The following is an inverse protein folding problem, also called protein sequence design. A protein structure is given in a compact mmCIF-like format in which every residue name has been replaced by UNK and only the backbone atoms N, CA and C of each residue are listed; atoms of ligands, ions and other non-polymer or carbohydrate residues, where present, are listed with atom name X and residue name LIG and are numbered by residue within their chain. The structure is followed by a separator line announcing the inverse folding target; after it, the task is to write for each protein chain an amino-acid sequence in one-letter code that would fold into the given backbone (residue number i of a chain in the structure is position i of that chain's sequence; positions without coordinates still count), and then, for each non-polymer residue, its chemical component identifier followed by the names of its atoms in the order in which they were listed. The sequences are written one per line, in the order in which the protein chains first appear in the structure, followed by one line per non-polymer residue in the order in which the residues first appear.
data_IF_812309265181
#
_entry.id   IF_812309265181
#
_cell.length_a   1.000
_cell.length_b   1.000
_cell.length_c   1.000
_cell.angle_alpha   90.00
_cell.angle_beta   90.00
_cell.angle_gamma   90.00
#
_symmetry.space_group_name_H-M   'P 1'
#
loop_
_entity.id
_entity.type
_entity.pdbx_description
1 polymer ?
#
# COMPACT_ATOMS: atom_id res chain seq x y z
N UNK A 1 18.17 10.53 -53.38
CA UNK A 1 18.47 11.50 -51.75
C UNK A 1 18.83 9.91 -50.91
N UNK A 2 19.45 8.86 -51.15
CA UNK A 2 18.76 7.76 -50.14
C UNK A 2 20.51 7.64 -49.17
N UNK A 3 21.73 7.87 -49.81
CA UNK A 3 22.67 7.45 -49.33
C UNK A 3 23.46 8.51 -48.10
N UNK A 4 23.10 9.82 -48.35
CA UNK A 4 23.84 10.49 -47.44
C UNK A 4 23.13 10.72 -46.31
N UNK A 5 21.80 10.42 -46.49
CA UNK A 5 21.05 10.54 -45.41
C UNK A 5 21.16 9.31 -44.28
N UNK A 6 21.38 8.39 -44.96
CA UNK A 6 21.89 7.18 -44.11
C UNK A 6 22.92 7.25 -43.52
N UNK A 7 24.44 7.77 -43.88
CA UNK A 7 25.58 8.18 -43.16
C UNK A 7 25.36 9.28 -42.23
N UNK A 8 24.88 10.24 -42.88
CA UNK A 8 24.12 11.00 -41.71
C UNK A 8 23.56 10.83 -40.11
N UNK A 9 22.57 10.44 -40.63
CA UNK A 9 21.68 9.38 -39.79
C UNK A 9 22.22 8.37 -38.45
N UNK A 10 23.44 7.33 -39.23
CA UNK A 10 24.60 6.65 -38.46
C UNK A 10 25.46 8.00 -37.76
N UNK A 11 25.97 8.59 -38.34
CA UNK A 11 26.78 9.32 -37.42
C UNK A 11 25.92 10.23 -36.65
N UNK A 12 25.20 10.25 -36.67
CA UNK A 12 24.36 10.94 -35.61
C UNK A 12 23.66 9.90 -34.45
N UNK A 13 23.86 8.57 -35.04
CA UNK A 13 23.69 7.59 -33.57
C UNK A 13 24.64 7.32 -32.71
N UNK A 14 25.53 7.41 -33.32
CA UNK A 14 26.87 7.75 -32.65
C UNK A 14 27.33 8.65 -31.62
N UNK A 15 27.12 9.96 -31.86
CA UNK A 15 27.51 11.28 -31.24
C UNK A 15 26.48 11.32 -30.56
N UNK A 16 25.30 10.37 -30.01
CA UNK A 16 24.43 10.85 -29.04
C UNK A 16 24.91 11.08 -27.89
N UNK A 17 25.81 12.09 -27.36
CA UNK A 17 26.25 12.19 -26.12
C UNK A 17 24.91 12.96 -25.42
N UNK A 18 24.21 12.01 -25.58
CA UNK A 18 22.61 12.14 -24.38
C UNK A 18 23.58 11.66 -22.75
N UNK A 19 23.88 12.48 -22.26
CA UNK A 19 24.13 11.93 -20.60
C UNK A 19 23.34 10.98 -20.21
N UNK A 20 23.53 9.77 -19.86
CA UNK A 20 22.79 8.88 -19.25
C UNK A 20 21.34 9.24 -18.72
N UNK A 21 20.19 9.37 -18.91
CA UNK A 21 19.55 9.92 -19.00
C UNK A 21 18.65 9.33 -17.44
N UNK A 22 18.86 10.40 -16.73
CA UNK A 22 18.81 10.00 -15.13
C UNK A 22 17.29 9.11 -15.00
N UNK A 23 17.16 8.16 -15.00
CA UNK A 23 15.53 7.19 -14.99
C UNK A 23 14.74 7.43 -13.83
N UNK A 24 15.46 7.79 -12.92
CA UNK A 24 15.02 8.32 -11.42
C UNK A 24 14.65 9.26 -11.37
N UNK A 25 15.20 10.44 -11.80
CA UNK A 25 14.69 12.37 -11.89
C UNK A 25 13.67 12.00 -12.79
N UNK A 26 13.46 10.94 -14.28
CA UNK A 26 12.31 11.36 -14.49
C UNK A 26 11.09 10.59 -14.28
N UNK A 27 11.10 9.73 -13.64
CA UNK A 27 10.38 8.57 -12.53
C UNK A 27 9.65 9.72 -11.43
N UNK A 28 10.80 10.53 -10.77
CA UNK A 28 9.97 11.85 -9.87
C UNK A 28 9.42 12.97 -10.40
N UNK A 29 9.87 12.96 -11.69
CA UNK A 29 8.85 14.53 -12.38
C UNK A 29 7.86 13.88 -12.87
N UNK A 30 7.82 12.86 -13.16
CA UNK A 30 6.67 12.05 -13.89
C UNK A 30 5.57 12.05 -12.59
N UNK A 31 6.07 11.48 -11.37
CA UNK A 31 5.11 10.87 -9.99
C UNK A 31 4.89 12.38 -9.71
N UNK A 32 5.76 13.62 -9.86
CA UNK A 32 5.10 15.14 -8.95
C UNK A 32 3.93 15.52 -10.33
N UNK A 33 3.87 15.26 -11.54
CA UNK A 33 2.59 15.67 -12.38
C UNK A 33 1.38 14.94 -12.11
N UNK A 34 1.82 13.42 -12.07
CA UNK A 34 0.40 12.75 -12.28
C UNK A 34 0.43 11.85 -11.19
N UNK A 35 0.84 11.54 -10.13
CA UNK A 35 0.87 11.20 -9.02
C UNK A 35 0.45 9.52 -9.18
N UNK A 36 1.67 8.81 -10.23
CA UNK A 36 1.73 7.24 -10.59
C UNK A 36 1.92 6.20 -9.14
N UNK A 37 1.52 5.63 -9.05
CA UNK A 37 1.88 4.41 -7.93
C UNK A 37 3.28 3.19 -8.48
N UNK A 38 3.78 3.45 -7.18
CA UNK A 38 4.98 2.59 -7.09
C UNK A 38 5.66 1.49 -8.06
N UNK A 39 4.28 1.24 -8.53
CA UNK A 39 4.13 -0.10 -9.50
C UNK A 39 4.48 0.18 -10.90
N UNK A 40 3.50 1.41 -11.36
CA UNK A 40 3.62 2.16 -12.32
C UNK A 40 5.08 2.59 -12.63
N UNK A 41 5.43 3.13 -11.72
CA UNK A 41 6.47 3.94 -11.91
C UNK A 41 8.44 2.94 -12.02
N UNK A 42 7.73 1.49 -11.39
CA UNK A 42 8.85 0.51 -11.45
C UNK A 42 8.75 -0.31 -12.78
N UNK A 43 7.78 -0.20 -13.04
CA UNK A 43 7.91 -0.71 -14.78
C UNK A 43 8.26 0.12 -16.00
N UNK A 44 7.32 1.45 -15.83
CA UNK A 44 7.77 2.58 -16.53
C UNK A 44 9.18 3.02 -17.00
N UNK A 45 9.69 2.89 -15.57
CA UNK A 45 11.08 3.34 -15.72
C UNK A 45 12.24 2.65 -15.58
N UNK A 46 11.80 1.20 -15.03
CA UNK A 46 12.82 0.08 -15.16
C UNK A 46 13.64 0.41 -13.66
N UNK A 47 13.14 1.10 -12.64
CA UNK A 47 13.18 1.38 -11.15
C UNK A 47 13.06 -0.10 -10.12
N UNK A 48 14.27 -0.06 -8.99
CA UNK A 48 14.07 -1.26 -7.81
C UNK A 48 12.88 -0.46 -7.30
N UNK A 49 12.23 -1.74 -6.51
CA UNK A 49 11.23 -1.67 -5.84
C UNK A 49 11.11 -0.63 -4.72
N UNK A 50 12.51 -0.37 -4.03
CA UNK A 50 12.94 0.33 -3.31
C UNK A 50 12.80 2.02 -3.67
N UNK A 51 13.78 1.83 -4.96
CA UNK A 51 13.52 3.34 -5.57
C UNK A 51 12.44 4.09 -5.90
N UNK A 52 11.38 2.87 -6.84
CA UNK A 52 10.15 3.99 -6.67
C UNK A 52 9.24 3.67 -5.59
N UNK A 53 9.37 2.66 -4.41
CA UNK A 53 8.45 3.46 -2.93
C UNK A 53 9.13 4.63 -2.43
N UNK A 54 10.51 4.88 -2.45
CA UNK A 54 10.77 6.03 -2.18
C UNK A 54 10.19 7.30 -2.92
N UNK A 55 10.13 7.42 -4.24
CA UNK A 55 9.34 8.51 -4.85
C UNK A 55 8.04 8.78 -4.07
N UNK A 56 7.08 7.25 -4.13
CA UNK A 56 5.82 7.78 -3.47
C UNK A 56 5.67 7.70 -2.10
N UNK A 57 7.15 7.61 -1.84
CA UNK A 57 6.61 7.99 -0.24
C UNK A 57 7.02 9.40 0.55
N UNK A 58 8.05 10.08 -0.48
CA UNK A 58 8.68 11.29 -0.54
C UNK A 58 7.23 12.15 -0.82
N UNK A 59 6.51 11.88 -1.86
CA UNK A 59 5.53 12.92 -2.31
C UNK A 59 4.55 13.24 -1.07
N UNK A 60 4.46 14.38 -0.89
CA UNK A 60 3.63 15.15 0.38
C UNK A 60 2.25 14.68 -0.34
N UNK A 61 1.83 14.76 -1.34
CA UNK A 61 0.39 14.01 -1.61
C UNK A 61 -0.29 12.91 -1.23
N UNK A 62 0.96 11.92 -1.74
CA UNK A 62 1.12 10.06 -1.80
C UNK A 62 1.48 9.40 -0.52
N UNK A 63 2.32 10.11 0.17
CA UNK A 63 3.09 9.45 1.40
C UNK A 63 2.80 9.68 2.29
N UNK A 64 1.42 10.28 3.25
CA UNK A 64 0.67 10.28 3.70
C UNK A 64 -0.08 8.94 3.97
N UNK A 65 -0.22 8.40 3.19
CA UNK A 65 -0.91 6.92 2.94
C UNK A 65 -0.13 5.98 3.82
N UNK A 66 0.22 5.76 5.12
CA UNK A 66 0.96 5.03 5.59
C UNK A 66 -0.06 3.75 5.62
N UNK A 67 0.51 2.44 5.89
CA UNK A 67 -0.26 1.36 6.29
C UNK A 67 -1.20 1.45 6.82
N UNK A 68 -2.21 1.48 6.45
CA UNK A 68 -3.67 2.06 6.77
C UNK A 68 -4.34 1.02 7.60
N UNK A 69 -3.54 0.95 8.77
CA UNK A 69 -4.16 0.13 9.81
C UNK A 69 -2.72 0.47 11.18
N UNK A 70 -2.95 1.06 11.75
CA UNK A 70 -2.48 1.45 12.83
C UNK A 70 -1.24 0.56 13.17
N UNK A 71 -0.41 0.79 13.64
CA UNK A 71 0.77 -0.04 13.85
C UNK A 71 0.25 -0.47 15.45
N UNK A 72 -1.01 -0.44 15.88
CA UNK A 72 -1.49 -0.56 17.00
C UNK A 72 -1.83 -2.47 17.01
N UNK A 73 -2.07 -2.76 18.41
CA UNK A 73 -2.54 -4.16 18.71
C UNK A 73 -3.22 -4.14 19.46
N UNK A 74 -4.60 -5.13 19.52
CA UNK A 74 -6.05 -4.76 20.30
C UNK A 74 -5.41 -5.61 21.79
N UNK A 75 -5.98 -4.74 22.80
CA UNK A 75 -5.27 -4.92 24.53
C UNK A 75 -5.45 -6.30 24.85
N UNK A 76 -5.07 -6.74 25.78
CA UNK A 76 -6.23 -7.71 26.02
C UNK A 76 -5.48 -8.07 28.02
N UNK A 77 -6.51 -8.49 28.84
CA UNK A 77 -5.99 -8.98 30.19
C UNK A 77 -4.53 -9.59 29.96
N UNK A 78 -4.01 -8.91 31.41
CA UNK A 78 -2.64 -9.68 32.02
C UNK A 78 -3.07 -11.25 33.31
N UNK A 79 -4.46 -11.11 33.44
CA UNK A 79 -5.10 -12.13 34.01
C UNK A 79 -6.54 -12.35 33.77
N UNK A 80 -7.23 -13.17 34.46
CA UNK A 80 -8.43 -13.88 34.47
C UNK A 80 -9.10 -12.65 35.01
N UNK A 81 -10.59 -11.94 34.02
CA UNK A 81 -11.40 -11.44 34.68
C UNK A 81 -10.89 -9.88 34.16
N UNK A 82 -10.21 -9.77 34.36
CA UNK A 82 -9.55 -8.14 33.82
C UNK A 82 -9.89 -7.33 32.82
N UNK A 83 -10.16 -8.03 31.68
CA UNK A 83 -10.26 -7.01 30.44
C UNK A 83 -11.20 -8.02 29.61
N UNK A 84 -12.22 -7.84 29.55
CA UNK A 84 -13.40 -8.19 28.62
C UNK A 84 -14.34 -7.23 27.56
N UNK A 85 -13.89 -8.36 26.30
CA UNK A 85 -14.62 -7.48 24.94
C UNK A 85 -16.18 -8.10 25.23
N UNK A 86 -16.85 -7.04 24.30
CA UNK A 86 -18.23 -7.46 23.96
C UNK A 86 -18.43 -7.37 22.63
N UNK A 87 -18.99 -7.77 21.62
CA UNK A 87 -19.64 -7.71 20.60
C UNK A 87 -20.97 -8.44 20.26
N UNK A 88 -22.18 -7.96 19.15
CA UNK A 88 -23.29 -8.57 18.82
C UNK A 88 -22.76 -9.29 17.78
N UNK A 89 -23.16 -10.65 17.17
CA UNK A 89 -23.26 -11.61 15.96
C UNK A 89 -24.88 -11.90 15.69
N UNK A 90 -24.50 -11.96 14.25
CA UNK A 90 -25.95 -12.45 14.00
C UNK A 90 -26.09 -13.53 13.48
N UNK A 91 -27.13 -14.72 14.51
CA UNK A 91 -27.22 -16.03 14.13
C UNK A 91 -28.52 -15.84 13.89
N UNK A 92 -28.73 -16.36 12.20
CA UNK A 92 -30.43 -16.12 11.64
C UNK A 92 -31.07 -17.03 12.14
N UNK A 93 -30.44 -18.46 12.49
CA UNK A 93 -31.57 -19.85 12.89
C UNK A 93 -32.24 -18.87 13.49
N UNK A 94 -31.92 -18.63 15.20
CA UNK A 94 -32.36 -17.69 16.01
C UNK A 94 -34.12 -16.83 15.79
N UNK A 95 -34.17 -16.16 14.49
CA UNK A 95 -35.49 -15.58 14.18
C UNK A 95 -35.29 -14.06 14.56
N UNK A 96 -36.19 -13.69 15.51
CA UNK A 96 -36.00 -12.80 16.41
C UNK A 96 -34.84 -12.28 17.61
N UNK A 97 -34.77 -13.00 17.89
CA UNK A 97 -33.45 -13.42 18.71
C UNK A 97 -31.89 -14.00 18.07
N UNK A 98 -31.85 -13.17 16.87
CA UNK A 98 -31.08 -13.70 15.98
C UNK A 98 -29.40 -12.34 16.17
N UNK A 99 -29.93 -11.42 17.04
CA UNK A 99 -28.70 -10.23 17.69
C UNK A 99 -28.47 -11.13 19.31
N UNK A 100 -27.13 -11.41 18.77
CA UNK A 100 -26.69 -12.62 19.90
C UNK A 100 -25.55 -11.73 20.31
N UNK A 101 -25.49 -11.27 21.83
CA UNK A 101 -24.44 -10.55 22.32
C UNK A 101 -23.70 -11.71 22.91
N UNK A 102 -22.36 -11.04 22.54
CA UNK A 102 -21.54 -12.14 22.99
C UNK A 102 -20.07 -11.56 24.01
N UNK A 103 -19.49 -11.87 25.11
CA UNK A 103 -18.66 -11.17 26.03
C UNK A 103 -17.71 -11.96 26.01
N UNK A 104 -16.12 -11.34 25.88
CA UNK A 104 -15.41 -13.01 26.01
C UNK A 104 -14.53 -11.89 26.26
N UNK A 105 -13.38 -13.05 27.52
CA UNK A 105 -12.66 -12.50 28.70
C UNK A 105 -11.30 -12.62 27.47
N UNK A 106 -10.62 -11.45 27.50
CA UNK A 106 -9.52 -11.68 26.78
C UNK A 106 -8.15 -12.39 26.73
N UNK A 107 -8.28 -12.72 28.55
CA UNK A 107 -7.55 -13.68 29.05
C UNK A 107 -7.42 -14.79 28.56
N UNK A 108 -8.10 -15.43 29.90
CA UNK A 108 -8.58 -16.80 29.98
C UNK A 108 -9.95 -17.43 28.54
N UNK A 109 -10.06 -16.87 27.22
CA UNK A 109 -11.39 -17.06 26.69
C UNK A 109 -12.20 -17.38 27.13
N UNK A 110 -12.75 -17.27 28.19
CA UNK A 110 -14.36 -17.96 28.96
C UNK A 110 -14.94 -16.70 27.98
N UNK A 111 -16.01 -17.69 27.80
CA UNK A 111 -17.12 -16.60 26.76
C UNK A 111 -18.54 -16.85 26.95
N UNK A 112 -19.37 -16.00 27.46
CA UNK A 112 -20.95 -15.70 27.77
C UNK A 112 -21.43 -15.25 26.38
N UNK A 113 -22.69 -16.39 25.69
CA UNK A 113 -23.64 -15.46 25.17
C UNK A 113 -25.26 -15.55 25.47
N UNK A 114 -25.70 -14.48 24.69
CA UNK A 114 -26.81 -14.35 25.39
C UNK A 114 -27.81 -14.07 24.07
N UNK A 115 -28.49 -14.70 23.34
CA UNK A 115 -29.78 -14.35 22.62
C UNK A 115 -30.82 -13.11 23.16
N UNK A 116 -31.19 -12.30 22.68
CA UNK A 116 -31.93 -11.52 23.78
C UNK A 116 -33.33 -11.24 22.20
#
# INVERSE_FOLDING_TARGET
LGQGNQIADSLVSSVSHVPPVDKFLQARQAHETFHQNAKGLRRQYGLSDSEARSITQACPKCGNHGPGIGLGVNPRGLKALELWQMDVTHVTEFGHLKYVHVTIDTFSKAIWATAL
#
